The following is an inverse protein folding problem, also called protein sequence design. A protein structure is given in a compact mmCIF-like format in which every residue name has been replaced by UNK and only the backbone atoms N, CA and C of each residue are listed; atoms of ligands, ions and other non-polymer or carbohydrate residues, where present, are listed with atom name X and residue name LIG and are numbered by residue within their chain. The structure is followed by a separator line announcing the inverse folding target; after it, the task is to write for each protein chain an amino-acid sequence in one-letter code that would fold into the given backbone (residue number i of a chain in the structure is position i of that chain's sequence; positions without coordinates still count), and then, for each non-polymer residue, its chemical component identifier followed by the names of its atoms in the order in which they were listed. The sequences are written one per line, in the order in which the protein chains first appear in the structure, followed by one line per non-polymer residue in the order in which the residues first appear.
data_IF_636657592448
#
_entry.id   IF_636657592448
#
_cell.length_a   1.000
_cell.length_b   1.000
_cell.length_c   1.000
_cell.angle_alpha   90.00
_cell.angle_beta   90.00
_cell.angle_gamma   90.00
#
_symmetry.space_group_name_H-M   'P 1'
#
loop_
_entity.id
_entity.type
_entity.pdbx_description
1 polymer ?
#
# COMPACT_ATOMS: atom_id res chain seq x y z
N UNK A 1 17.16 4.38 8.42
CA UNK A 1 16.35 4.42 6.96
C UNK A 1 16.39 3.14 6.86
N UNK A 2 15.29 3.02 5.70
CA UNK A 2 14.82 1.30 5.51
C UNK A 2 15.84 1.15 4.41
N UNK A 3 15.77 -0.36 4.21
CA UNK A 3 16.08 -0.63 3.02
C UNK A 3 15.96 -1.65 2.47
N UNK A 4 15.63 -2.09 1.59
CA UNK A 4 15.47 -3.21 0.14
C UNK A 4 14.88 -4.22 1.27
N UNK A 5 15.38 -4.69 1.99
CA UNK A 5 14.99 -5.85 2.80
C UNK A 5 13.51 -5.45 3.66
N UNK A 6 13.63 -4.73 4.34
CA UNK A 6 12.87 -3.96 5.16
C UNK A 6 11.16 -3.43 4.19
N UNK A 7 11.47 -2.70 3.02
CA UNK A 7 10.86 -2.08 1.96
C UNK A 7 9.82 -3.47 1.19
N UNK A 8 10.80 -4.74 0.83
CA UNK A 8 10.40 -5.78 0.21
C UNK A 8 9.05 -6.70 1.28
N UNK A 9 9.19 -6.33 2.48
CA UNK A 9 8.19 -7.25 3.20
C UNK A 9 7.48 -6.21 3.54
N UNK A 10 7.43 -4.97 3.64
CA UNK A 10 6.52 -3.65 3.68
C UNK A 10 5.78 -3.57 2.30
N UNK A 11 6.41 -3.70 1.57
CA UNK A 11 5.41 -3.77 -0.08
C UNK A 11 4.87 -5.20 0.10
N UNK A 12 4.86 -6.35 0.61
CA UNK A 12 4.07 -7.28 0.65
C UNK A 12 3.27 -7.50 1.70
N UNK A 13 3.57 -6.70 2.59
CA UNK A 13 2.43 -6.36 3.57
C UNK A 13 1.26 -5.59 2.82
N UNK A 14 1.31 -4.60 2.55
CA UNK A 14 0.54 -3.90 1.54
C UNK A 14 -0.60 -4.16 0.35
N UNK A 15 0.29 -5.39 -0.12
CA UNK A 15 -0.42 -5.92 -1.05
C UNK A 15 -1.12 -6.91 -0.70
N UNK A 16 -0.97 -7.59 0.71
CA UNK A 16 -2.28 -8.70 1.35
C UNK A 16 -3.22 -7.45 1.90
N UNK A 17 -3.60 -6.63 2.29
CA UNK A 17 -4.59 -5.90 2.78
C UNK A 17 -5.70 -6.61 2.17
N UNK A 18 -6.35 -6.99 3.16
CA UNK A 18 -7.60 -7.59 3.17
C UNK A 18 -9.31 -7.22 3.21
N UNK A 19 -8.79 -6.00 3.37
CA UNK A 19 -10.40 -4.83 3.06
C UNK A 19 -9.97 -4.55 1.99
N UNK A 20 -9.37 -4.85 1.04
CA UNK A 20 -9.86 -4.29 -0.49
C UNK A 20 -10.93 -4.69 -1.28
N UNK A 21 -11.86 -3.17 -1.93
CA UNK A 21 -13.29 -3.93 -2.37
C UNK A 21 -13.14 -5.02 -3.20
N UNK A 22 -14.23 -5.85 -3.28
CA UNK A 22 -14.91 -7.16 -4.35
C UNK A 22 -13.54 -8.56 -3.79
N UNK A 23 -12.76 -8.36 -2.61
CA UNK A 23 -12.43 -9.71 -2.49
C UNK A 23 -13.18 -10.65 -1.96
N UNK A 24 -13.47 -11.92 -2.91
CA UNK A 24 -14.36 -12.98 -2.60
C UNK A 24 -13.98 -13.85 -1.35
N UNK A 25 -12.31 -13.91 -0.81
CA UNK A 25 -11.65 -14.77 0.50
C UNK A 25 -11.21 -13.85 1.29
N UNK A 26 -11.74 -13.27 2.10
CA UNK A 26 -10.58 -12.30 2.75
C UNK A 26 -9.64 -13.19 3.60
N UNK A 27 -10.22 -14.46 4.03
CA UNK A 27 -9.65 -15.03 5.12
C UNK A 27 -7.77 -15.48 5.13
N UNK A 28 -7.87 -16.20 3.89
CA UNK A 28 -6.39 -16.85 3.18
C UNK A 28 -5.78 -15.28 3.70
N UNK A 29 -5.68 -14.15 3.05
CA UNK A 29 -5.22 -13.07 2.49
C UNK A 29 -5.10 -12.53 3.88
N UNK A 30 -5.83 -12.40 4.97
CA UNK A 30 -5.62 -11.68 6.34
C UNK A 30 -4.21 -12.83 7.27
N UNK A 31 -5.11 -14.05 6.91
CA UNK A 31 -3.40 -15.28 7.83
C UNK A 31 -2.19 -14.85 7.14
N UNK A 32 -2.11 -14.99 5.52
CA UNK A 32 -0.46 -14.36 4.64
C UNK A 32 -0.23 -12.79 5.72
N UNK A 33 -1.06 -11.97 5.72
CA UNK A 33 -0.47 -10.63 5.79
C UNK A 33 -0.24 -10.62 7.57
N UNK A 34 -1.11 -11.20 8.62
CA UNK A 34 -1.06 -11.96 9.65
C UNK A 34 1.29 -12.34 9.47
N UNK A 35 1.57 -13.44 9.06
CA UNK A 35 2.52 -13.63 8.99
C UNK A 35 3.51 -12.91 8.31
N UNK A 36 3.05 -11.87 7.58
CA UNK A 36 4.09 -11.07 7.02
C UNK A 36 4.71 -9.48 8.04
N UNK A 37 3.36 -9.56 8.85
CA UNK A 37 3.32 -8.23 9.74
C UNK A 37 4.57 -8.70 10.86
N UNK A 38 4.09 -9.63 11.46
CA UNK A 38 5.76 -10.91 12.42
C UNK A 38 6.74 -10.35 11.51
N UNK A 39 6.82 -11.37 10.54
CA UNK A 39 8.22 -10.97 9.74
C UNK A 39 8.80 -9.42 9.85
N UNK A 40 7.52 -8.83 9.37
CA UNK A 40 8.14 -7.31 9.28
C UNK A 40 8.65 -6.70 10.51
N UNK A 41 8.04 -6.98 11.87
CA UNK A 41 8.37 -6.50 12.90
C UNK A 41 9.92 -6.98 13.51
N UNK A 42 9.72 -8.49 13.42
CA UNK A 42 10.93 -8.78 13.58
C UNK A 42 12.16 -8.50 12.66
N UNK A 43 11.87 -8.09 11.51
CA UNK A 43 13.02 -7.54 10.42
C UNK A 43 13.77 -6.35 10.91
N UNK A 44 12.20 -5.46 11.54
CA UNK A 44 12.76 -3.80 12.11
C UNK A 44 13.71 -3.92 13.31
N UNK A 45 13.04 -5.06 13.89
CA UNK A 45 14.02 -4.77 15.27
C UNK A 45 15.42 -5.46 15.30
N UNK A 46 15.46 -6.61 14.18
CA UNK A 46 17.01 -7.12 14.13
C UNK A 46 17.66 -5.96 12.92
N UNK A 47 17.40 -5.03 12.58
CA UNK A 47 18.19 -4.27 11.02
C UNK A 47 18.23 -2.95 11.81
N UNK A 48 17.20 -2.34 12.90
CA UNK A 48 17.25 -0.74 13.30
C UNK A 48 16.88 -1.01 15.03
N UNK A 49 17.92 -1.80 15.29
CA UNK A 49 17.47 -1.74 16.92
C UNK A 49 17.47 -0.65 17.69
N UNK A 50 17.42 0.48 17.28
CA UNK A 50 17.51 2.05 17.64
C UNK A 50 16.22 2.47 17.76
N UNK A 51 15.50 2.14 16.77
CA UNK A 51 13.87 2.55 16.45
C UNK A 51 12.78 1.44 17.24
N UNK A 52 12.87 1.87 17.87
CA UNK A 52 11.95 0.82 18.64
C UNK A 52 10.09 0.96 17.98
N UNK A 53 10.28 2.55 17.88
CA UNK A 53 9.37 2.75 17.18
C UNK A 53 8.99 2.64 15.57
N UNK A 54 9.34 1.92 15.05
CA UNK A 54 9.42 2.45 13.29
C UNK A 54 8.59 1.08 12.92
N UNK A 55 8.14 -0.22 13.18
CA UNK A 55 7.20 -0.58 13.08
C UNK A 55 5.91 -0.21 13.17
N UNK A 56 5.44 0.58 14.58
CA UNK A 56 4.00 1.18 14.44
C UNK A 56 4.66 2.78 13.49
N UNK A 57 5.28 3.14 13.01
CA UNK A 57 5.41 4.32 11.89
C UNK A 57 5.48 4.07 10.87
N UNK A 58 5.67 3.10 10.05
CA UNK A 58 5.43 2.29 9.58
C UNK A 58 4.12 1.94 9.15
N UNK A 59 2.93 1.61 10.04
CA UNK A 59 1.62 0.59 9.98
C UNK A 59 1.01 2.41 9.70
N UNK A 60 1.46 3.44 10.36
CA UNK A 60 0.97 4.64 10.25
C UNK A 60 1.02 4.99 8.76
N UNK A 61 2.34 4.82 8.22
CA UNK A 61 2.18 5.31 6.98
C UNK A 61 1.76 4.30 5.96
N UNK A 62 0.90 3.27 6.07
CA UNK A 62 -0.18 2.45 5.20
C UNK A 62 -1.11 3.21 5.14
N UNK A 63 -1.82 3.88 6.27
CA UNK A 63 -2.66 4.71 5.75
C UNK A 63 -3.14 6.17 5.10
N UNK A 64 -1.53 6.67 5.68
CA UNK A 64 -1.07 8.11 5.03
C UNK A 64 -0.69 7.61 3.20
N UNK A 65 -0.09 6.25 2.58
CA UNK A 65 -0.54 5.99 1.38
C UNK A 65 -2.01 6.02 0.60
N UNK A 66 -2.93 5.22 1.47
CA UNK A 66 -3.55 5.23 1.09
C UNK A 66 -4.81 6.62 0.89
N UNK A 67 -4.70 7.83 1.81
CA UNK A 67 -5.04 8.97 1.74
C UNK A 67 -4.41 9.75 0.70
N UNK A 68 -2.79 9.25 -0.39
CA UNK A 68 -2.44 9.91 -1.29
C UNK A 68 -3.07 9.55 -2.29
N UNK A 69 -2.53 8.07 -2.44
CA UNK A 69 -3.85 7.42 -3.50
C UNK A 69 -5.34 8.13 -3.54
N UNK A 70 -5.90 8.26 -2.71
CA UNK A 70 -7.17 9.27 -2.67
C UNK A 70 -6.98 10.01 -3.46
N UNK A 71 -6.73 10.75 -2.55
CA UNK A 71 -6.55 12.93 -3.31
C UNK A 71 -5.80 12.49 -4.54
N UNK A 72 -5.05 11.09 -5.33
CA UNK A 72 -4.28 11.37 -6.91
C UNK A 72 -5.40 10.91 -7.54
N UNK A 73 -6.21 10.07 -7.44
CA UNK A 73 -7.17 9.32 -8.16
C UNK A 73 -8.34 10.86 -8.67
N UNK A 74 -8.83 11.62 -7.61
CA UNK A 74 -9.75 12.88 -6.90
C UNK A 74 -9.12 13.86 -8.51
N UNK A 75 -7.75 13.96 -8.48
CA UNK A 75 -7.06 14.78 -8.87
C UNK A 75 -7.26 14.34 -10.63
N UNK A 76 -6.75 13.29 -10.85
CA UNK A 76 -6.88 12.60 -11.94
C UNK A 76 -8.51 12.66 -12.67
N UNK A 77 -9.30 12.38 -11.84
CA UNK A 77 -10.48 12.52 -12.52
C UNK A 77 -10.77 14.24 -12.87
N UNK A 78 -10.48 14.81 -12.39
CA UNK A 78 -10.59 16.45 -12.35
C UNK A 78 -10.06 16.26 -13.94
N UNK A 79 -8.72 16.26 -13.99
CA UNK A 79 -7.90 16.51 -15.03
C UNK A 79 -8.45 15.70 -16.65
N UNK A 80 -9.03 14.54 -16.28
CA UNK A 80 -10.12 13.45 -17.48
C UNK A 80 -10.63 14.74 -17.84
N UNK A 81 -11.25 15.17 -17.01
CA UNK A 81 -12.95 16.35 -17.35
C UNK A 81 -12.63 17.71 -17.94
N UNK A 82 -10.75 18.11 -17.58
CA UNK A 82 -10.87 19.40 -18.35
C UNK A 82 -10.07 19.32 -19.50
N UNK A 83 -8.84 18.30 -19.46
CA UNK A 83 -7.96 18.10 -20.31
C UNK A 83 -8.72 17.25 -21.58
N UNK A 84 -8.99 17.34 -22.78
CA UNK A 84 -9.31 16.76 -23.65
C UNK A 84 -8.66 15.53 -24.32
N UNK A 85 -7.20 15.75 -24.35
CA UNK A 85 -6.27 15.18 -24.87
C UNK A 85 -5.43 14.51 -23.89
N UNK A 86 -5.75 14.48 -22.79
CA UNK A 86 -4.86 13.42 -21.47
C UNK A 86 -5.69 11.75 -21.95
N UNK A 87 -5.09 11.04 -22.76
CA UNK A 87 -5.04 9.74 -22.78
C UNK A 87 -3.93 8.94 -21.82
N UNK A 88 -4.65 8.79 -20.68
CA UNK A 88 -4.25 7.61 -20.04
C UNK A 88 -3.39 6.49 -20.54
N UNK A 89 -2.35 5.73 -20.12
CA UNK A 89 -1.77 4.87 -20.87
C UNK A 89 -3.27 3.46 -20.50
N UNK A 90 -3.75 2.50 -21.30
CA UNK A 90 -4.62 1.57 -20.80
C UNK A 90 -4.64 0.68 -19.60
N UNK A 91 -3.07 0.58 -19.38
CA UNK A 91 -2.58 -0.39 -18.29
C UNK A 91 -3.14 0.26 -16.55
N UNK A 92 -2.93 2.11 -16.94
CA UNK A 92 -3.62 2.75 -15.78
C UNK A 92 -4.76 3.08 -15.89
N UNK A 93 -5.56 2.85 -16.54
CA UNK A 93 -7.24 3.46 -16.99
C UNK A 93 -7.83 2.48 -16.19
N UNK A 94 -6.98 0.93 -16.56
CA UNK A 94 -7.72 -0.11 -15.82
C UNK A 94 -7.54 -0.38 -14.26
N UNK A 95 -6.29 0.33 -13.86
CA UNK A 95 -6.10 0.39 -12.53
C UNK A 95 -6.87 1.50 -11.82
N UNK A 96 -7.49 2.48 -12.54
CA UNK A 96 -8.10 3.54 -11.81
C UNK A 96 -9.30 3.35 -12.44
N UNK A 97 -9.98 1.92 -12.84
CA UNK A 97 -10.99 2.06 -13.45
C UNK A 97 -11.99 1.74 -11.51
N UNK A 98 -13.17 1.97 -11.33
CA UNK A 98 -13.87 2.13 -10.32
C UNK A 98 -13.13 1.91 -8.76
N UNK A 99 -12.03 2.88 -9.20
CA UNK A 99 -11.11 3.30 -7.83
C UNK A 99 -11.66 4.39 -7.31
#
# INVERSE_FOLDING_TARGET
ELDDSDLAIFAAVIILSGDRPGLVNVKPIEEIQDSLLQALELQLKLNHPDSSQLFAKLLQKMTDLRQVVTEHVQLLQVIRKTEAEMCLHPLLQEIYKDL
#
